data_IF_891743924470
#
_entry.id   IF_891743924470
#
_cell.length_a   1.000
_cell.length_b   1.000
_cell.length_c   1.000
_cell.angle_alpha   90.00
_cell.angle_beta   90.00
_cell.angle_gamma   90.00
#
_symmetry.space_group_name_H-M   'P 1'
#
loop_
_entity.id
_entity.type
_entity.pdbx_description
1 polymer ?
#
# COMPACT_ATOMS: atom_id res chain seq x y z
N UNK A 1 -9.74 3.74 -4.50
CA UNK A 1 -9.22 4.09 -3.30
C UNK A 1 -10.45 3.13 -2.30
N UNK A 2 -10.85 5.24 -1.74
CA UNK A 2 -11.56 5.31 -1.18
C UNK A 2 -12.81 4.67 -1.43
N UNK A 3 -13.23 4.35 -2.74
CA UNK A 3 -14.51 3.20 -2.68
C UNK A 3 -14.20 1.47 -2.96
N UNK A 4 -12.67 1.65 -2.67
CA UNK A 4 -12.54 -0.35 -2.79
C UNK A 4 -12.53 -0.50 -1.15
N UNK A 5 -11.28 0.54 -0.55
CA UNK A 5 -11.40 0.49 0.88
C UNK A 5 -12.24 0.78 1.71
N UNK A 6 -13.23 0.37 2.12
CA UNK A 6 -14.22 0.90 3.33
C UNK A 6 -13.86 1.21 4.52
N UNK A 7 -13.14 0.57 5.02
CA UNK A 7 -12.21 0.46 6.28
C UNK A 7 -11.20 1.85 6.58
N UNK A 8 -11.97 2.83 7.19
CA UNK A 8 -11.38 4.42 7.62
C UNK A 8 -9.87 3.82 8.50
N UNK A 9 -9.94 2.64 9.24
CA UNK A 9 -8.32 2.43 9.85
C UNK A 9 -7.35 2.23 8.68
N UNK A 10 -7.67 1.08 8.06
CA UNK A 10 -6.81 0.94 6.90
C UNK A 10 -6.54 1.81 5.44
N UNK A 11 -7.50 2.89 5.62
CA UNK A 11 -7.40 3.69 4.53
C UNK A 11 -6.27 4.65 5.26
N UNK A 12 -6.25 4.96 6.68
CA UNK A 12 -5.13 5.77 7.36
C UNK A 12 -3.56 5.10 6.95
N UNK A 13 -4.04 4.16 7.48
CA UNK A 13 -2.74 2.89 7.45
C UNK A 13 -1.84 3.03 5.72
N UNK A 14 -2.86 2.89 5.03
CA UNK A 14 -2.29 3.23 3.35
C UNK A 14 -1.41 4.63 3.39
N UNK A 15 -2.33 5.31 3.62
CA UNK A 15 -1.91 6.70 3.64
C UNK A 15 -0.62 7.21 4.21
N UNK A 16 -0.49 6.91 5.63
CA UNK A 16 0.59 6.96 6.76
C UNK A 16 2.28 6.32 6.16
N UNK A 17 1.80 4.89 5.45
CA UNK A 17 2.85 4.29 4.34
C UNK A 17 3.56 5.25 3.49
N UNK A 18 2.11 5.45 2.37
CA UNK A 18 2.53 6.39 1.31
C UNK A 18 3.72 7.41 1.56
N UNK A 19 2.99 8.16 2.91
CA UNK A 19 3.78 9.25 3.43
C UNK A 19 5.19 9.20 3.60
N UNK A 20 5.45 7.83 3.95
CA UNK A 20 6.88 7.58 4.95
C UNK A 20 7.46 7.10 3.87
N UNK A 21 7.37 6.72 2.77
CA UNK A 21 7.77 5.89 1.53
C UNK A 21 8.45 7.10 0.88
N UNK A 22 7.39 8.54 0.81
CA UNK A 22 7.64 9.54 -0.12
C UNK A 22 9.09 9.97 0.58
N UNK A 23 9.09 9.97 1.81
CA UNK A 23 9.80 11.01 2.47
C UNK A 23 11.05 10.00 3.37
N UNK A 24 11.19 8.90 2.46
CA UNK A 24 12.53 8.22 2.80
C UNK A 24 12.85 7.74 4.49
N UNK A 25 11.81 8.27 5.01
CA UNK A 25 11.65 7.11 6.19
C UNK A 25 11.20 5.45 6.59
N UNK A 26 11.11 5.03 5.93
CA UNK A 26 10.87 3.77 5.59
C UNK A 26 12.57 3.39 4.26
N UNK A 27 13.59 2.89 4.54
CA UNK A 27 14.71 2.87 3.43
C UNK A 27 15.15 1.02 3.55
N UNK A 28 15.79 0.64 2.28
CA UNK A 28 16.09 -0.70 2.58
C UNK A 28 15.03 -2.07 1.78
N UNK A 29 15.36 -3.00 1.45
CA UNK A 29 14.15 -4.05 0.85
C UNK A 29 13.48 -5.00 1.85
N UNK A 30 14.34 -5.05 2.75
CA UNK A 30 13.90 -5.65 3.93
C UNK A 30 12.75 -4.65 4.82
N UNK A 31 12.60 -3.68 5.52
CA UNK A 31 12.04 -3.24 5.95
C UNK A 31 10.78 -2.51 5.42
N UNK A 32 10.65 -2.49 3.60
CA UNK A 32 9.59 -2.15 2.81
C UNK A 32 8.96 -3.46 2.92
N UNK A 33 9.43 -4.24 2.74
CA UNK A 33 8.88 -5.41 2.22
C UNK A 33 7.51 -5.72 3.83
N UNK A 34 8.78 -5.77 4.99
CA UNK A 34 7.96 -5.85 6.66
C UNK A 34 6.70 -5.18 6.29
N UNK A 35 6.83 -3.92 6.22
CA UNK A 35 5.81 -2.97 6.10
C UNK A 35 4.83 -3.07 5.54
N UNK A 36 4.77 -3.33 4.19
CA UNK A 36 4.02 -3.68 2.62
C UNK A 36 3.41 -4.68 3.45
N UNK A 37 4.05 -5.79 3.95
CA UNK A 37 3.08 -6.96 3.85
C UNK A 37 2.06 -6.46 5.07
N UNK A 38 2.21 -6.26 6.39
CA UNK A 38 1.94 -5.89 7.47
C UNK A 38 0.34 -4.99 7.31
N UNK A 39 0.79 -3.81 6.11
CA UNK A 39 -0.41 -3.44 5.84
C UNK A 39 -1.49 -4.63 4.27
N UNK A 40 -0.65 -4.92 3.73
CA UNK A 40 -1.40 -5.70 2.98
C UNK A 40 -2.37 -7.01 3.95
N UNK A 41 -1.85 -7.75 5.21
CA UNK A 41 -2.71 -8.49 6.10
C UNK A 41 -3.64 -7.66 6.12
N UNK A 42 -3.64 -6.45 6.74
CA UNK A 42 -4.79 -5.35 7.25
C UNK A 42 -5.93 -5.16 6.21
N UNK A 43 -5.30 -5.05 5.11
CA UNK A 43 -6.04 -4.61 3.87
C UNK A 43 -7.05 -6.10 3.66
N UNK A 44 -6.43 -7.02 3.61
CA UNK A 44 -7.38 -8.52 3.52
C UNK A 44 -7.90 -8.64 4.89
N UNK A 45 -7.62 -8.78 5.79
CA UNK A 45 -8.24 -8.69 7.20
C UNK A 45 -9.49 -7.86 6.93
N UNK A 46 -9.82 -7.05 6.36
CA UNK A 46 -10.86 -5.80 6.96
C UNK A 46 -11.58 -5.58 5.28
N UNK A 47 -11.06 -6.30 4.40
CA UNK A 47 -11.88 -6.47 2.97
C UNK A 47 -13.14 -6.88 2.82
N UNK A 48 -13.96 -5.82 2.49
CA UNK A 48 -15.18 -6.64 2.16
C UNK A 48 -15.15 -6.56 0.25
N UNK A 49 -15.19 -8.28 0.04
CA UNK A 49 -15.71 -8.54 -1.47
C UNK A 49 -16.87 -9.55 -1.35
N UNK A 50 -17.17 -9.78 -2.49
CA UNK A 50 -18.07 -10.89 -3.11
C UNK A 50 -17.55 -11.25 -4.46
N UNK A 51 -16.35 -10.91 -4.96
CA UNK A 51 -15.59 -12.06 -5.84
C UNK A 51 -14.35 -11.57 -5.55
N UNK A 52 -13.16 -13.16 -5.74
CA UNK A 52 -11.50 -12.85 -5.83
C UNK A 52 -11.28 -11.62 -6.64
N UNK A 53 -11.77 -11.54 -8.00
CA UNK A 53 -11.54 -10.08 -8.56
C UNK A 53 -11.34 -8.98 -7.40
N UNK A 54 -12.80 -8.89 -7.15
CA UNK A 54 -12.53 -7.44 -6.24
C UNK A 54 -11.69 -7.33 -5.40
N UNK A 55 -11.17 -8.47 -4.73
CA UNK A 55 -10.10 -8.57 -4.02
C UNK A 55 -8.96 -8.04 -4.38
N UNK A 56 -8.61 -8.58 -5.51
CA UNK A 56 -7.10 -8.44 -6.16
C UNK A 56 -7.04 -7.52 -6.88
N UNK A 57 -8.32 -6.32 -7.12
CA UNK A 57 -8.57 -4.97 -7.26
C UNK A 57 -8.10 -4.25 -6.20
N UNK A 58 -8.64 -4.50 -5.21
CA UNK A 58 -8.25 -3.40 -3.75
C UNK A 58 -6.47 -3.81 -3.83
N UNK A 59 -6.34 -4.89 -3.97
CA UNK A 59 -4.71 -5.15 -3.65
C UNK A 59 -3.78 -4.50 -4.77
N UNK A 60 -3.94 -5.02 -5.85
CA UNK A 60 -3.44 -4.13 -6.58
C UNK A 60 -3.57 -2.45 -6.67
N UNK A 61 -4.52 -2.05 -6.80
CA UNK A 61 -4.72 -0.57 -6.36
C UNK A 61 -4.15 -0.16 -5.23
N UNK A 62 -4.00 -0.66 -4.00
CA UNK A 62 -3.05 -0.29 -2.69
C UNK A 62 -1.20 -0.39 -3.55
N UNK A 63 -0.79 -1.58 -3.78
CA UNK A 63 0.10 -1.66 -4.19
C UNK A 63 0.48 -0.59 -5.18
N UNK A 64 -0.18 -0.48 -6.25
CA UNK A 64 0.50 0.47 -7.50
C UNK A 64 0.66 2.05 -6.32
N UNK A 65 -0.31 2.00 -5.67
CA UNK A 65 0.07 3.58 -5.19
C UNK A 65 1.61 3.55 -4.25
N UNK A 66 1.55 2.51 -3.68
CA UNK A 66 2.54 2.06 -2.74
C UNK A 66 4.18 2.30 -3.90
N UNK A 67 4.29 1.65 -4.75
CA UNK A 67 4.89 1.98 -5.79
C UNK A 67 5.17 3.25 -6.43
N UNK A 68 4.10 3.91 -6.94
CA UNK A 68 3.81 5.23 -6.64
C UNK A 68 5.00 6.12 -5.62
N UNK A 69 4.49 5.87 -4.71
CA UNK A 69 5.09 6.78 -3.19
C UNK A 69 6.47 6.44 -3.57
N UNK A 70 7.13 5.36 -3.68
CA UNK A 70 8.71 5.40 -3.80
C UNK A 70 9.51 6.27 -4.54
N UNK A 71 10.51 7.17 -3.94
CA UNK A 71 11.02 8.18 -4.46
C UNK A 71 11.62 8.03 -5.76
N UNK A 72 11.39 8.16 -6.94
CA UNK A 72 11.89 8.21 -7.98
C UNK A 72 13.37 8.36 -8.37
N UNK A 73 14.09 6.71 -8.63
CA UNK A 73 15.64 6.80 -8.62
C UNK A 73 15.54 7.93 -9.99
N UNK A 74 15.97 8.87 -9.98
CA UNK A 74 16.41 9.24 -10.60
C UNK A 74 17.61 8.40 -11.39
N UNK A 75 17.27 8.24 -12.82
CA UNK A 75 18.59 7.59 -13.50
C UNK A 75 19.11 8.68 -14.18
N UNK A 76 20.20 9.32 -13.76
CA UNK A 76 20.85 9.77 -14.28
C UNK A 76 22.39 9.22 -14.22
N UNK A 77 22.82 8.47 -14.75
CA UNK A 77 23.95 8.52 -15.66
C UNK A 77 24.12 8.08 -17.00
#
# INVERSE_FOLDING_TARGET
MAELIRDKGTLRNVESLVARLRRRQITGAHDTAVETVLLLRQVVSTARFSSIDQLLDMIRSVGTRLVAAQPKVRRGN
#
